data_IF_937623878480
#
_entry.id   IF_937623878480
#
_cell.length_a   1.000
_cell.length_b   1.000
_cell.length_c   1.000
_cell.angle_alpha   90.00
_cell.angle_beta   90.00
_cell.angle_gamma   90.00
#
_symmetry.space_group_name_H-M   'P 1'
#
loop_
_entity.id
_entity.type
_entity.pdbx_description
1 polymer ?
#
# COMPACT_ATOMS: atom_id res chain seq x y z
N UNK A 1 -7.04 3.68 -22.53
CA UNK A 1 -6.35 2.17 -21.20
C UNK A 1 -6.88 2.52 -20.03
N UNK A 2 -7.83 1.63 -19.55
CA UNK A 2 -8.30 1.22 -18.20
C UNK A 2 -7.76 1.51 -17.35
N UNK A 3 -7.29 2.77 -16.58
CA UNK A 3 -6.58 3.21 -16.06
C UNK A 3 -6.73 2.69 -14.39
N UNK A 4 -8.21 2.05 -14.49
CA UNK A 4 -8.03 1.24 -13.21
C UNK A 4 -7.17 -0.53 -13.42
N UNK A 5 -7.34 -0.73 -14.34
CA UNK A 5 -6.62 -2.17 -15.03
C UNK A 5 -5.05 -1.38 -15.11
N UNK A 6 -4.36 -0.38 -15.42
CA UNK A 6 -3.16 0.05 -14.95
C UNK A 6 -2.28 0.18 -13.52
N UNK A 7 -3.72 0.64 -12.60
CA UNK A 7 -2.71 0.67 -11.43
C UNK A 7 -3.15 -0.79 -10.82
N UNK A 8 -3.72 -1.20 -10.94
CA UNK A 8 -4.54 -3.08 -10.31
C UNK A 8 -2.79 -3.72 -10.93
N UNK A 9 -2.20 -3.56 -12.36
CA UNK A 9 -0.65 -3.82 -12.43
C UNK A 9 0.24 -3.46 -11.79
N UNK A 10 0.29 -2.08 -11.52
CA UNK A 10 1.24 -1.71 -10.59
C UNK A 10 1.08 -2.13 -9.53
N UNK A 11 -0.31 -2.57 -8.75
CA UNK A 11 -0.30 -3.21 -7.70
C UNK A 11 0.21 -4.67 -7.66
N UNK A 12 0.35 -5.52 -8.83
CA UNK A 12 1.16 -6.53 -8.55
C UNK A 12 2.57 -6.63 -9.27
N UNK A 13 2.36 -5.71 -9.69
CA UNK A 13 4.30 -5.68 -9.68
C UNK A 13 5.09 -5.27 -8.19
N UNK A 14 4.06 -3.97 -7.58
CA UNK A 14 5.27 -3.96 -6.10
C UNK A 14 5.18 -4.95 -5.49
N UNK A 15 3.64 -5.92 -5.64
CA UNK A 15 4.30 -7.03 -4.82
C UNK A 15 5.01 -8.26 -5.30
N UNK A 16 5.30 -8.21 -6.54
CA UNK A 16 7.06 -9.47 -7.02
C UNK A 16 7.83 -8.59 -6.41
N UNK A 17 8.38 -7.30 -6.67
CA UNK A 17 9.46 -6.29 -6.38
C UNK A 17 9.40 -6.07 -4.60
N UNK A 18 8.23 -6.69 -4.12
CA UNK A 18 8.55 -6.88 -2.28
C UNK A 18 9.07 -8.19 -1.96
N UNK A 19 8.44 -8.96 -2.82
CA UNK A 19 8.46 -10.30 -2.12
C UNK A 19 10.67 -10.73 -3.19
N UNK A 20 11.06 -10.23 -4.33
CA UNK A 20 12.48 -10.37 -4.53
C UNK A 20 12.76 -9.07 -3.41
N UNK A 21 12.56 -8.37 -2.62
CA UNK A 21 13.23 -7.35 -1.63
C UNK A 21 13.27 -7.87 -0.19
N UNK A 22 11.88 -8.69 -0.31
CA UNK A 22 12.43 -9.49 1.20
C UNK A 22 13.09 -10.92 0.73
N UNK A 23 13.19 -11.39 0.20
CA UNK A 23 14.06 -12.87 -0.09
C UNK A 23 15.26 -12.65 -0.23
N UNK A 24 16.21 -11.23 -0.27
CA UNK A 24 17.05 -10.11 -0.17
C UNK A 24 17.59 -9.87 0.30
N UNK A 25 16.68 -10.06 1.73
CA UNK A 25 16.90 -9.25 2.97
C UNK A 25 16.94 -7.65 2.96
N UNK A 26 16.17 -7.31 1.87
CA UNK A 26 16.10 -5.67 2.05
C UNK A 26 15.11 -5.00 2.56
N UNK A 27 15.15 -5.16 3.78
CA UNK A 27 13.73 -4.64 4.43
C UNK A 27 13.20 -3.59 4.07
N UNK A 28 13.87 -2.21 4.11
CA UNK A 28 13.22 -1.11 4.05
C UNK A 28 12.50 -1.07 2.77
N UNK A 29 13.42 -1.80 1.28
CA UNK A 29 12.75 -1.55 0.08
C UNK A 29 11.26 -2.24 -0.02
N UNK A 30 11.74 -3.55 1.41
CA UNK A 30 10.48 -4.45 1.10
C UNK A 30 9.20 -3.62 1.59
N UNK A 31 9.46 -3.33 2.92
CA UNK A 31 8.36 -1.92 3.32
C UNK A 31 7.99 -1.29 2.37
N UNK A 32 8.58 -0.38 1.89
CA UNK A 32 8.20 0.49 0.79
C UNK A 32 7.32 -0.28 -0.34
N UNK A 33 7.81 -1.29 -0.92
CA UNK A 33 6.99 -2.10 -1.87
C UNK A 33 5.88 -2.45 -1.40
N UNK A 34 5.64 -2.98 -0.11
CA UNK A 34 4.31 -3.73 0.05
C UNK A 34 3.26 -2.43 0.42
N UNK A 35 3.57 -1.31 0.86
CA UNK A 35 2.61 -0.35 1.31
C UNK A 35 2.48 0.76 -0.47
N UNK A 36 3.41 0.42 -1.40
CA UNK A 36 2.94 1.10 -3.34
C UNK A 36 2.01 -0.23 -3.51
N UNK A 37 2.03 -1.78 -3.28
CA UNK A 37 0.88 -2.57 -4.00
C UNK A 37 -0.19 -2.05 -3.27
N UNK A 38 -0.58 -2.14 -1.83
CA UNK A 38 -1.80 -1.62 -1.32
C UNK A 38 -2.60 -0.25 -1.60
N UNK A 39 -1.70 0.97 -1.86
CA UNK A 39 -1.85 2.08 -2.51
C UNK A 39 -2.40 1.38 -4.57
N UNK A 40 -1.68 1.21 -5.31
CA UNK A 40 -2.01 0.92 -6.07
C UNK A 40 -3.14 0.26 -6.63
N UNK A 41 -3.65 -0.75 -5.27
CA UNK A 41 -4.85 -1.60 -5.51
C UNK A 41 -5.57 -0.50 -5.13
N UNK A 42 -5.68 0.55 -3.88
CA UNK A 42 -6.65 1.04 -3.16
C UNK A 42 -6.89 1.94 -4.37
N UNK A 43 -5.90 2.46 -4.66
CA UNK A 43 -6.33 3.28 -6.27
C UNK A 43 -7.06 2.62 -7.68
N UNK A 44 -6.58 1.77 -7.93
CA UNK A 44 -7.41 0.96 -9.04
C UNK A 44 -8.94 0.71 -8.44
N UNK A 45 -9.61 0.61 -7.20
CA UNK A 45 -10.89 0.35 -6.33
C UNK A 45 -11.88 1.31 -6.65
N UNK A 46 -10.72 2.82 -6.84
CA UNK A 46 -11.36 4.31 -6.32
C UNK A 46 -11.97 4.55 -7.51
N UNK A 47 -10.66 4.44 -8.58
CA UNK A 47 -10.79 4.27 -10.34
C UNK A 47 -12.09 3.31 -10.38
N UNK A 48 -12.66 2.40 -10.16
CA UNK A 48 -13.78 1.09 -10.77
C UNK A 48 -14.97 2.40 -10.40
N UNK A 49 -14.65 2.95 -9.21
CA UNK A 49 -15.79 3.67 -8.72
C UNK A 49 -16.06 5.15 -9.92
N UNK A 50 -14.97 5.40 -10.74
CA UNK A 50 -15.25 6.92 -11.29
C UNK A 50 -14.32 7.88 -9.85
N UNK A 51 -13.66 7.34 -8.87
CA UNK A 51 -13.34 8.47 -8.12
C UNK A 51 -11.67 8.77 -8.68
N UNK A 52 -11.24 9.85 -8.60
CA UNK A 52 -9.86 10.37 -8.94
C UNK A 52 -9.42 11.38 -7.99
N UNK A 53 -8.40 10.34 -7.45
CA UNK A 53 -7.11 11.02 -5.93
C UNK A 53 -5.98 11.89 -7.07
N UNK A 54 -5.81 12.75 -6.08
CA UNK A 54 -4.64 13.53 -6.94
C UNK A 54 -3.37 13.79 -6.19
N UNK A 55 -3.81 13.55 -4.79
CA UNK A 55 -2.96 12.93 -3.49
C UNK A 55 -2.76 11.92 -2.82
N UNK A 56 -1.72 11.37 -2.30
CA UNK A 56 -0.76 10.39 -1.37
C UNK A 56 -2.16 10.13 -0.28
N UNK A 57 -2.33 10.71 0.45
CA UNK A 57 -2.96 10.82 1.59
C UNK A 57 -4.60 10.76 1.32
N UNK A 58 -5.32 11.67 0.21
CA UNK A 58 -6.70 11.48 -0.59
C UNK A 58 -7.37 9.87 -0.83
N UNK A 59 -5.75 9.41 -1.76
CA UNK A 59 -6.31 8.13 -2.28
C UNK A 59 -6.69 7.04 -0.86
N UNK A 60 -5.61 7.25 0.19
CA UNK A 60 -6.37 6.45 1.39
C UNK A 60 -7.57 6.61 2.17
N UNK A 61 -7.55 7.73 2.54
CA UNK A 61 -8.82 8.71 3.09
C UNK A 61 -9.99 8.38 2.51
N UNK A 62 -10.07 8.30 0.53
CA UNK A 62 -11.18 8.27 -0.02
C UNK A 62 -11.34 6.89 -0.19
N UNK A 63 -10.21 5.79 -0.17
CA UNK A 63 -10.87 4.08 -0.18
C UNK A 63 -11.29 3.76 1.44
N UNK A 64 -10.98 4.32 2.28
CA UNK A 64 -11.41 4.54 3.83
C UNK A 64 -12.91 4.47 3.63
N UNK A 65 -13.07 5.76 2.65
CA UNK A 65 -14.64 6.29 3.28
C UNK A 65 -15.28 5.03 2.39
N UNK A 66 -14.81 5.05 1.18
CA UNK A 66 -15.43 4.27 -0.04
C UNK A 66 -16.09 2.45 0.08
N UNK A 67 -15.10 2.02 0.64
CA UNK A 67 -14.47 0.91 1.20
C UNK A 67 -15.34 0.02 2.02
N UNK A 68 -14.63 0.97 3.34
CA UNK A 68 -14.26 0.67 4.51
C UNK A 68 -15.64 0.75 5.69
N UNK A 69 -15.61 2.32 4.90
CA UNK A 69 -16.77 3.14 5.72
C UNK A 69 -18.31 2.51 4.99
N UNK A 70 -18.53 3.13 4.15
CA UNK A 70 -19.82 2.77 3.42
C UNK A 70 -19.72 1.55 2.54
N UNK A 71 -18.79 1.08 2.71
CA UNK A 71 -18.70 -0.42 1.92
C UNK A 71 -18.23 -1.50 2.60
N UNK A 72 -18.30 -2.89 1.88
CA UNK A 72 -18.32 -4.00 3.11
C UNK A 72 -16.65 -4.82 3.38
N UNK A 73 -15.66 -3.39 3.29
CA UNK A 73 -14.60 -4.33 3.47
C UNK A 73 -14.32 -4.33 5.24
N UNK A 74 -13.22 -5.18 5.84
CA UNK A 74 -13.34 -5.62 7.18
C UNK A 74 -12.32 -3.86 7.30
N UNK A 75 -12.78 -3.34 8.64
CA UNK A 75 -11.91 -2.31 9.37
C UNK A 75 -10.60 -2.68 9.65
N UNK A 76 -9.77 -4.32 9.84
CA UNK A 76 -8.76 -4.09 9.65
C UNK A 76 -7.85 -4.03 8.33
N UNK A 77 -8.57 -4.11 7.21
CA UNK A 77 -7.93 -3.45 5.93
C UNK A 77 -7.41 -1.67 5.99
N UNK A 78 -8.39 -0.86 6.63
CA UNK A 78 -7.90 0.29 7.44
C UNK A 78 -6.48 0.37 7.76
N UNK A 79 -6.54 -0.76 8.88
CA UNK A 79 -5.66 -0.30 9.84
C UNK A 79 -4.46 -1.03 9.49
N UNK A 80 -4.52 -1.93 8.50
CA UNK A 80 -3.31 -2.62 7.55
C UNK A 80 -2.67 -1.47 6.95
N UNK A 81 -3.27 -0.51 6.07
CA UNK A 81 -3.12 0.43 5.31
C UNK A 81 -2.10 1.41 6.04
N UNK A 82 -2.83 1.88 7.51
CA UNK A 82 -2.26 3.28 7.95
C UNK A 82 -0.86 2.28 8.93
N UNK A 83 -1.09 1.25 9.20
CA UNK A 83 0.06 0.67 9.51
C UNK A 83 1.61 0.57 8.57
N UNK A 84 0.73 0.55 7.13
CA UNK A 84 2.10 0.24 6.09
C UNK A 84 2.44 1.68 5.94
N UNK A 85 1.62 2.33 6.11
CA UNK A 85 2.26 3.94 5.79
C UNK A 85 2.84 4.30 6.77
N UNK A 86 2.71 4.22 7.99
CA UNK A 86 3.82 4.84 8.80
C UNK A 86 5.16 3.58 8.60
N UNK A 87 5.12 2.63 8.70
CA UNK A 87 6.20 1.76 8.56
C UNK A 87 7.15 2.36 7.44
N UNK A 88 6.42 2.56 6.18
CA UNK A 88 6.78 3.12 5.01
C UNK A 88 7.40 4.55 5.50
N UNK A 89 6.80 5.90 5.78
CA UNK A 89 7.11 6.52 6.35
C UNK A 89 8.95 6.74 7.27
N UNK A 90 8.70 5.57 8.34
CA UNK A 90 10.05 5.33 9.16
C UNK A 90 10.97 4.72 8.21
N UNK A 91 10.73 3.85 7.35
CA UNK A 91 11.78 3.31 6.21
C UNK A 91 12.29 4.53 5.46
N UNK A 92 11.81 5.82 4.87
CA UNK A 92 12.28 6.45 4.08
C UNK A 92 12.81 7.79 4.80
N UNK A 93 12.71 7.35 6.28
CA UNK A 93 12.99 9.10 6.96
C UNK A 93 13.69 8.58 8.32
N UNK A 94 13.76 7.51 8.74
CA UNK A 94 14.54 7.36 9.63
C UNK A 94 15.86 6.73 9.47
N UNK A 95 17.05 7.45 9.35
CA UNK A 95 18.82 7.62 9.35
C UNK A 95 19.11 6.63 10.33
N UNK A 96 18.53 6.27 11.37
CA UNK A 96 19.02 5.16 12.47
C UNK A 96 18.25 3.80 13.23
N UNK A 97 16.68 3.68 12.04
CA UNK A 97 16.03 2.56 12.52
C UNK A 97 16.69 1.33 12.12
N UNK A 98 16.67 0.60 12.78
CA UNK A 98 17.49 -1.02 12.29
C UNK A 98 16.06 -1.81 11.86
N UNK A 99 15.48 -1.99 10.42
CA UNK A 99 14.59 -3.18 10.24
C UNK A 99 14.97 -4.55 10.33
N UNK A 100 14.11 -4.85 10.95
CA UNK A 100 14.35 -5.94 11.46
C UNK A 100 13.27 -7.01 10.66
N UNK A 101 13.28 -8.29 10.30
CA UNK A 101 12.36 -9.62 10.05
C UNK A 101 11.06 -9.02 10.79
N UNK A 102 10.63 -8.77 11.50
CA UNK A 102 9.80 -8.78 12.50
C UNK A 102 8.86 -8.12 12.09
N UNK A 103 9.65 -6.79 11.58
CA UNK A 103 8.72 -5.39 10.56
C UNK A 103 7.51 -5.34 9.56
N UNK A 104 7.60 -6.66 9.51
CA UNK A 104 6.92 -6.95 8.22
C UNK A 104 6.14 -7.70 8.26
N UNK A 105 4.77 -6.99 7.46
CA UNK A 105 3.25 -7.65 7.60
C UNK A 105 3.70 -8.63 6.41
N UNK A 106 2.90 -9.93 6.69
CA UNK A 106 2.46 -10.61 5.40
C UNK A 106 1.17 -9.72 4.75
N UNK A 107 0.91 -9.40 3.55
CA UNK A 107 -0.57 -8.67 2.80
C UNK A 107 -0.84 -9.91 2.29
#
# INVERSE_FOLDING_TARGET
MDNAKLEFNNAIDAIKDFKIALANKRYKNSINRSYYAVFHAAKALLLKKDILTKKHDSTIQQFGLEYVVNGNFDQKIAKIINRLEEDRSEADYAINSIFTEKMQHTI
#
